data_IF_576428280071
#
_entry.id   IF_576428280071
#
_cell.length_a   1.000
_cell.length_b   1.000
_cell.length_c   1.000
_cell.angle_alpha   90.00
_cell.angle_beta   90.00
_cell.angle_gamma   90.00
#
_symmetry.space_group_name_H-M   'P 1'
#
loop_
_entity.id
_entity.type
_entity.pdbx_description
1 polymer ?
#
# COMPACT_ATOMS: atom_id res chain seq x y z
N UNK A 1 14.00 -16.32 3.99
CA UNK A 1 15.39 -15.61 3.23
C UNK A 1 15.72 -14.84 4.82
N UNK A 2 17.19 -15.44 4.61
CA UNK A 2 17.72 -14.30 5.75
C UNK A 2 17.75 -12.94 5.54
N UNK A 3 17.61 -12.30 6.43
CA UNK A 3 17.57 -10.94 6.81
C UNK A 3 18.21 -10.37 8.16
N UNK A 4 19.04 -9.23 7.79
CA UNK A 4 19.89 -8.70 9.10
C UNK A 4 18.44 -8.07 10.21
N UNK A 5 18.57 -7.37 10.88
CA UNK A 5 17.54 -6.50 11.81
C UNK A 5 17.62 -5.24 10.67
N UNK A 6 18.76 -4.71 10.34
CA UNK A 6 19.13 -3.05 10.24
C UNK A 6 18.30 -3.47 8.30
N UNK A 7 18.09 -4.57 8.25
CA UNK A 7 17.46 -4.62 6.50
C UNK A 7 15.61 -4.52 6.91
N UNK A 8 15.61 -4.93 7.75
CA UNK A 8 13.66 -4.12 8.19
C UNK A 8 13.41 -2.93 8.26
N UNK A 9 12.33 -2.46 7.50
CA UNK A 9 12.00 -1.02 7.97
C UNK A 9 10.47 -1.02 8.04
N UNK A 10 10.46 -0.74 9.03
CA UNK A 10 8.75 -0.51 9.64
C UNK A 10 8.19 1.16 9.45
N UNK A 11 7.10 1.25 9.28
CA UNK A 11 5.91 2.59 8.93
C UNK A 11 6.34 3.01 10.53
N UNK A 12 6.70 2.35 11.69
CA UNK A 12 6.87 3.51 12.90
C UNK A 12 8.09 4.11 12.79
N UNK A 13 9.14 3.64 11.92
CA UNK A 13 10.51 4.19 11.94
C UNK A 13 10.52 5.19 11.19
N UNK A 14 9.91 5.22 9.66
CA UNK A 14 9.89 5.92 8.90
C UNK A 14 8.77 7.95 9.72
N UNK A 15 7.69 6.83 10.33
CA UNK A 15 6.80 8.18 11.41
C UNK A 15 7.84 8.90 12.13
N UNK A 16 9.04 8.14 12.71
CA UNK A 16 9.99 8.97 13.85
C UNK A 16 10.27 10.04 12.94
N UNK A 17 11.27 9.04 11.73
CA UNK A 17 11.74 10.20 11.27
C UNK A 17 11.53 11.25 10.69
N UNK A 18 9.70 11.20 9.76
CA UNK A 18 9.13 12.65 9.78
C UNK A 18 8.93 13.67 10.74
N UNK A 19 8.30 12.95 12.05
CA UNK A 19 8.53 13.41 13.14
C UNK A 19 9.60 14.16 13.98
N UNK A 20 11.08 13.98 12.99
CA UNK A 20 12.48 14.60 13.58
C UNK A 20 12.27 15.99 12.84
N UNK A 21 11.65 16.09 11.78
CA UNK A 21 11.38 17.49 10.58
C UNK A 21 10.84 18.37 11.88
N UNK A 22 9.91 18.18 12.84
CA UNK A 22 8.84 19.02 13.33
C UNK A 22 9.53 19.36 14.71
N UNK A 23 9.84 18.00 15.61
CA UNK A 23 10.15 17.86 17.42
C UNK A 23 12.01 17.76 17.22
N UNK A 24 12.84 18.17 17.90
CA UNK A 24 14.10 17.75 18.55
C UNK A 24 13.62 16.37 19.42
N UNK A 25 15.15 15.73 19.32
CA UNK A 25 15.42 14.64 20.27
C UNK A 25 14.71 15.43 21.55
N UNK A 26 14.57 14.10 22.93
CA UNK A 26 14.16 14.80 24.17
C UNK A 26 12.45 15.01 24.09
N UNK A 27 11.91 15.35 22.58
CA UNK A 27 10.62 15.82 23.09
C UNK A 27 9.84 14.95 23.75
N UNK A 28 8.82 14.93 24.14
CA UNK A 28 7.65 14.42 24.69
C UNK A 28 6.07 14.23 23.98
N UNK A 29 6.47 12.71 23.14
CA UNK A 29 5.30 12.61 22.69
C UNK A 29 4.06 11.34 22.85
N UNK A 30 2.73 11.75 22.67
CA UNK A 30 2.08 10.85 22.79
C UNK A 30 1.71 9.77 21.86
N UNK A 31 1.95 8.48 22.33
CA UNK A 31 1.91 7.45 21.78
C UNK A 31 0.52 6.77 21.54
N UNK A 32 -0.13 6.53 20.37
CA UNK A 32 -1.65 5.87 19.96
C UNK A 32 -1.03 4.72 19.23
N UNK A 33 -0.98 3.44 19.67
CA UNK A 33 -0.70 2.30 19.15
C UNK A 33 -0.06 1.11 19.98
N UNK A 34 0.18 0.51 19.20
CA UNK A 34 1.50 -1.01 19.76
C UNK A 34 2.78 -0.30 19.97
N UNK A 35 3.66 -1.40 21.06
CA UNK A 35 5.30 -1.61 21.24
C UNK A 35 5.95 -1.00 20.15
N UNK A 36 5.49 -1.29 18.96
CA UNK A 36 6.52 -1.24 17.96
C UNK A 36 6.19 0.74 17.23
N UNK A 37 5.69 1.46 17.38
CA UNK A 37 5.70 2.61 17.99
C UNK A 37 6.66 3.38 19.12
N UNK A 38 6.25 2.71 19.98
CA UNK A 38 6.60 3.01 21.28
C UNK A 38 8.43 2.89 21.49
N UNK A 39 8.64 1.78 21.05
CA UNK A 39 10.44 1.53 20.61
C UNK A 39 10.70 2.21 19.70
N UNK A 40 10.31 2.09 18.69
CA UNK A 40 10.80 3.30 17.22
C UNK A 40 10.69 4.52 17.78
N UNK A 41 9.91 4.97 18.81
CA UNK A 41 10.18 6.53 19.09
C UNK A 41 11.78 6.42 20.40
N UNK A 42 11.41 6.13 21.53
CA UNK A 42 12.86 5.62 21.91
C UNK A 42 13.82 5.59 21.57
N UNK A 43 14.19 4.57 20.71
CA UNK A 43 14.98 4.34 19.33
C UNK A 43 15.55 5.96 18.87
N UNK A 44 14.85 6.34 18.35
CA UNK A 44 15.17 7.88 18.21
C UNK A 44 15.33 8.63 19.14
N UNK A 45 15.90 8.69 20.45
CA UNK A 45 15.90 9.58 21.50
C UNK A 45 14.61 10.57 21.89
N UNK A 46 13.73 10.04 21.27
CA UNK A 46 11.98 10.93 22.07
C UNK A 46 11.37 10.16 22.85
N UNK A 47 10.60 10.99 24.10
CA UNK A 47 9.73 10.73 25.33
C UNK A 47 8.97 9.70 24.71
N UNK A 48 8.52 8.73 24.49
CA UNK A 48 7.71 8.04 24.55
C UNK A 48 6.52 8.25 25.57
N UNK A 49 5.25 8.74 25.50
CA UNK A 49 4.17 8.59 26.70
C UNK A 49 2.99 8.19 26.08
N UNK A 50 2.34 7.64 27.09
CA UNK A 50 0.46 7.11 27.16
C UNK A 50 -0.01 8.81 28.52
N UNK A 51 0.72 9.40 28.62
CA UNK A 51 -0.02 10.27 29.54
C UNK A 51 0.60 11.32 28.38
N UNK A 52 -1.03 12.22 28.39
CA UNK A 52 -0.49 13.51 27.33
C UNK A 52 -0.32 14.94 27.85
N UNK A 53 -0.04 14.72 28.86
CA UNK A 53 0.93 16.09 29.65
C UNK A 53 2.12 16.36 29.10
N UNK A 54 2.57 17.51 28.33
CA UNK A 54 3.42 18.00 27.71
C UNK A 54 3.97 17.70 26.81
N UNK A 55 2.96 16.88 25.79
CA UNK A 55 3.51 15.94 24.16
C UNK A 55 3.08 17.20 23.59
N UNK A 56 4.45 17.29 22.85
CA UNK A 56 3.60 18.32 21.52
C UNK A 56 3.72 17.47 20.53
N UNK A 57 3.58 16.11 19.78
CA UNK A 57 3.37 15.32 19.43
C UNK A 57 2.63 14.18 19.45
N UNK A 58 1.94 13.86 18.46
CA UNK A 58 0.85 12.42 18.47
C UNK A 58 1.81 11.86 17.48
N UNK A 59 2.02 10.30 17.41
CA UNK A 59 2.31 9.45 16.82
C UNK A 59 1.24 8.01 16.58
N UNK A 60 0.35 8.31 16.18
CA UNK A 60 -0.53 7.17 15.74
C UNK A 60 -0.30 6.34 14.85
N UNK A 61 -0.27 4.58 15.25
CA UNK A 61 -0.22 3.94 14.16
C UNK A 61 -1.51 2.50 15.14
N UNK A 62 -0.90 1.23 14.52
CA UNK A 62 -1.94 -0.23 15.43
C UNK A 62 -1.53 -0.45 16.06
N UNK A 63 -2.43 -0.45 16.66
CA UNK A 63 -2.35 -1.53 18.34
C UNK A 63 -3.48 -2.12 18.88
N UNK A 64 -3.50 -3.26 19.02
CA UNK A 64 -5.13 -4.31 19.74
C UNK A 64 -5.49 -3.99 20.87
N UNK A 65 -5.12 -2.46 21.47
CA UNK A 65 -5.46 -2.47 23.05
C UNK A 65 -5.67 -0.68 22.62
N UNK A 66 -5.66 -0.25 21.66
CA UNK A 66 -5.73 1.50 20.98
C UNK A 66 -7.95 1.53 21.53
N UNK A 67 -7.93 2.47 22.60
CA UNK A 67 -9.19 2.56 22.79
C UNK A 67 -9.86 3.75 22.49
N UNK A 68 -11.11 4.08 22.74
CA UNK A 68 -11.44 5.31 22.62
C UNK A 68 -11.20 6.51 22.92
N UNK A 69 -10.28 6.50 24.07
CA UNK A 69 -10.03 7.31 25.44
C UNK A 69 -8.32 7.86 25.22
N UNK A 70 -7.75 7.07 23.84
CA UNK A 70 -6.46 6.75 23.43
C UNK A 70 -6.70 7.68 22.48
N UNK A 71 -7.69 7.56 21.22
CA UNK A 71 -8.51 8.76 20.23
C UNK A 71 -9.00 10.15 20.38
N UNK A 72 -9.44 9.89 21.85
CA UNK A 72 -9.84 11.39 22.21
C UNK A 72 -8.61 12.27 22.66
N UNK A 73 -7.67 11.66 23.82
CA UNK A 73 -6.92 12.56 23.87
C UNK A 73 -5.69 12.48 22.67
N UNK A 74 -5.57 11.79 21.74
CA UNK A 74 -5.03 12.41 20.92
C UNK A 74 -5.79 13.60 20.12
N UNK A 75 -6.68 13.49 20.34
CA UNK A 75 -7.79 14.42 19.55
C UNK A 75 -7.76 15.56 19.93
N UNK A 76 -7.56 15.95 21.67
CA UNK A 76 -7.23 16.94 22.35
C UNK A 76 -6.06 17.87 21.69
N UNK A 77 -4.99 16.62 22.08
CA UNK A 77 -3.60 17.12 21.72
C UNK A 77 -3.66 18.17 20.45
N UNK A 78 -4.22 17.31 19.22
CA UNK A 78 -4.09 17.62 17.84
C UNK A 78 -4.64 19.09 17.61
N UNK A 79 -6.05 19.52 18.01
CA UNK A 79 -6.25 20.71 18.04
C UNK A 79 -5.97 21.40 19.12
N UNK A 80 -5.08 20.88 19.91
CA UNK A 80 -4.08 21.97 21.08
C UNK A 80 -3.13 22.70 19.93
N UNK A 81 -2.56 22.26 18.65
CA UNK A 81 -1.46 22.40 18.10
C UNK A 81 -0.67 21.26 17.90
N UNK A 82 -0.72 19.93 18.56
CA UNK A 82 0.57 19.45 18.64
C UNK A 82 0.25 18.15 17.63
N UNK A 83 2.04 18.49 16.75
CA UNK A 83 2.24 17.51 15.31
C UNK A 83 1.42 16.18 15.19
N UNK A 84 0.90 15.90 14.65
CA UNK A 84 0.45 14.58 14.19
C UNK A 84 1.00 13.70 12.80
N UNK A 85 0.83 12.75 13.20
CA UNK A 85 2.27 11.28 12.68
C UNK A 85 0.93 9.88 12.96
N UNK A 86 0.95 9.64 10.97
CA UNK A 86 0.46 8.09 11.09
C UNK A 86 1.47 7.49 10.53
N UNK A 87 1.80 6.14 11.17
CA UNK A 87 2.44 5.36 10.96
C UNK A 87 2.24 4.62 9.37
N UNK A 88 0.69 4.58 9.35
CA UNK A 88 0.02 3.87 7.80
C UNK A 88 -1.42 4.75 8.04
N UNK A 89 -1.75 4.39 6.84
CA UNK A 89 -3.32 4.66 6.20
C UNK A 89 -3.92 3.37 6.06
N UNK A 90 -3.52 2.23 6.38
CA UNK A 90 -3.93 1.16 5.91
C UNK A 90 -5.41 0.81 6.32
N UNK A 91 -6.77 1.21 5.91
CA UNK A 91 -7.72 1.17 6.64
C UNK A 91 -8.53 -0.27 7.19
N UNK A 92 -8.11 -1.58 6.57
CA UNK A 92 -8.30 -3.05 7.10
C UNK A 92 -7.06 -3.70 6.95
N UNK A 93 -7.49 -4.97 7.69
CA UNK A 93 -6.31 -5.84 7.88
C UNK A 93 -6.56 -7.46 7.90
N UNK A 94 -6.22 -8.19 7.08
CA UNK A 94 -6.98 -9.60 7.52
C UNK A 94 -6.61 -10.18 8.93
N UNK A 95 -7.61 -11.06 9.29
CA UNK A 95 -7.34 -11.75 10.70
C UNK A 95 -7.83 -12.97 10.65
N UNK A 96 -7.34 -14.39 10.98
CA UNK A 96 -8.11 -15.71 11.29
C UNK A 96 -10.03 -15.77 11.16
N UNK A 97 -10.19 -14.60 12.06
CA UNK A 97 -11.67 -14.29 12.16
C UNK A 97 -12.25 -13.44 11.08
N UNK A 98 -11.80 -13.07 9.73
CA UNK A 98 -11.86 -11.82 9.07
C UNK A 98 -11.33 -10.71 8.96
N UNK A 99 -11.82 -9.80 8.23
CA UNK A 99 -11.30 -8.33 7.71
C UNK A 99 -11.32 -7.36 9.18
N UNK A 100 -10.67 -6.77 9.94
CA UNK A 100 -10.54 -5.91 11.19
C UNK A 100 -10.28 -4.44 10.36
N UNK A 101 -10.83 -3.27 11.41
CA UNK A 101 -9.63 -2.40 10.99
C UNK A 101 -8.90 -2.17 11.45
N UNK A 102 -8.00 -1.55 10.24
CA UNK A 102 -6.46 -1.10 10.22
C UNK A 102 -6.13 0.18 11.31
N UNK A 103 -5.06 0.80 10.98
CA UNK A 103 -4.57 1.89 11.51
C UNK A 103 -5.90 2.81 10.69
N UNK A 104 -5.32 2.98 10.02
CA UNK A 104 -6.31 4.19 8.68
C UNK A 104 -7.85 4.44 9.46
N UNK A 105 -8.41 3.45 9.89
CA UNK A 105 -9.64 3.30 10.51
C UNK A 105 -9.91 4.26 11.50
N UNK A 106 -8.83 4.44 12.52
CA UNK A 106 -8.47 4.94 13.26
C UNK A 106 -8.09 6.24 13.34
N UNK A 107 -7.59 6.21 12.11
CA UNK A 107 -7.15 7.86 11.28
C UNK A 107 -8.19 8.83 11.26
N UNK A 108 -8.90 7.52 9.97
CA UNK A 108 -10.20 8.12 10.00
C UNK A 108 -11.02 9.07 11.34
N UNK A 109 -11.18 8.58 12.33
CA UNK A 109 -12.04 8.61 13.50
C UNK A 109 -11.26 10.22 13.93
N UNK A 110 -9.99 10.10 14.29
CA UNK A 110 -9.51 11.38 14.83
C UNK A 110 -9.24 12.37 13.84
N UNK A 111 -9.13 12.09 12.53
CA UNK A 111 -9.38 13.20 11.40
C UNK A 111 -10.54 13.39 11.43
N UNK A 112 -11.92 12.96 11.38
CA UNK A 112 -13.59 13.65 11.43
C UNK A 112 -13.39 14.44 12.78
N UNK A 113 -12.85 14.18 14.17
CA UNK A 113 -13.08 14.90 15.38
C UNK A 113 -12.29 16.25 15.60
N UNK A 114 -10.51 16.37 14.43
CA UNK A 114 -9.58 17.40 14.37
C UNK A 114 -10.40 18.18 13.57
N UNK A 115 -10.77 17.67 11.95
CA UNK A 115 -11.05 18.69 11.27
C UNK A 115 -10.07 18.42 9.72
N UNK A 116 -8.37 17.96 10.12
CA UNK A 116 -7.43 17.93 9.29
C UNK A 116 -6.73 16.43 8.90
N UNK A 117 -6.20 16.62 8.03
CA UNK A 117 -5.30 15.43 8.10
C UNK A 117 -3.85 15.56 8.67
N UNK A 118 -3.48 14.19 8.95
CA UNK A 118 -2.16 14.29 9.30
C UNK A 118 -0.93 14.79 8.94
N UNK A 119 -0.04 15.62 9.58
CA UNK A 119 1.20 16.20 8.90
C UNK A 119 2.36 15.43 8.84
N UNK A 120 2.15 14.16 8.50
CA UNK A 120 2.86 13.03 7.88
C UNK A 120 2.58 11.92 7.89
N UNK A 121 2.72 10.69 7.18
CA UNK A 121 2.65 9.45 7.46
C UNK A 121 3.59 8.78 6.68
N UNK A 122 4.20 8.00 7.62
CA UNK A 122 5.77 7.02 7.69
C UNK A 122 5.04 5.72 6.66
N UNK A 123 4.30 5.54 6.36
CA UNK A 123 3.61 4.40 5.55
C UNK A 123 3.41 3.86 4.36
N UNK A 124 3.31 3.47 3.40
CA UNK A 124 2.38 3.47 2.02
C UNK A 124 1.31 3.86 2.57
N UNK A 125 0.70 4.81 1.32
CA UNK A 125 1.09 4.46 -0.34
C UNK A 125 2.64 5.91 -0.35
N UNK A 126 2.52 6.52 0.58
CA UNK A 126 3.92 7.63 0.61
C UNK A 126 5.26 7.35 0.58
N UNK A 127 5.67 7.87 -0.29
CA UNK A 127 7.61 6.83 -0.83
C UNK A 127 8.26 7.03 0.43
N UNK A 128 8.14 7.66 1.52
CA UNK A 128 9.41 7.89 2.67
C UNK A 128 9.64 6.47 2.94
N UNK A 129 9.02 5.42 2.87
CA UNK A 129 9.24 4.06 3.20
C UNK A 129 10.09 3.36 2.29
N UNK A 130 9.83 3.41 0.77
CA UNK A 130 10.85 3.13 -0.39
C UNK A 130 12.08 3.68 -0.24
N UNK A 131 12.07 5.07 -0.36
CA UNK A 131 13.16 6.04 0.20
C UNK A 131 14.24 5.47 1.25
N UNK A 132 13.60 5.00 2.57
CA UNK A 132 14.43 4.40 3.71
C UNK A 132 15.08 3.40 3.25
N UNK A 133 13.96 2.26 2.41
CA UNK A 133 14.16 0.90 2.35
C UNK A 133 15.43 0.89 1.12
N UNK A 134 15.78 1.75 0.29
CA UNK A 134 16.66 2.14 -0.90
C UNK A 134 18.03 3.05 0.04
N UNK A 135 17.98 3.52 1.25
CA UNK A 135 19.01 4.07 1.49
C UNK A 135 19.98 3.23 2.76
N UNK A 136 18.83 2.06 3.18
CA UNK A 136 19.50 0.62 3.68
C UNK A 136 19.96 -0.40 2.91
N UNK A 137 19.96 -0.62 2.47
CA UNK A 137 20.04 -1.43 0.92
C UNK A 137 20.05 -0.53 -0.50
N UNK A 138 20.61 -0.06 -1.13
CA UNK A 138 21.19 0.39 -2.25
C UNK A 138 20.95 -0.80 -3.50
N UNK A 139 19.85 -0.30 -4.05
CA UNK A 139 19.60 -1.17 -5.26
C UNK A 139 19.81 -0.32 -6.66
N UNK A 140 20.41 -1.08 -7.75
CA UNK A 140 20.43 -0.73 -8.96
C UNK A 140 19.38 -0.14 -9.76
N UNK A 141 18.09 -1.79 -9.53
CA UNK A 141 16.96 -2.19 -10.03
C UNK A 141 16.12 -2.75 -8.83
N UNK A 142 15.16 -1.70 -7.73
CA UNK A 142 15.00 -2.90 -7.18
C UNK A 142 13.25 -2.85 -7.28
N UNK A 143 12.68 -4.10 -7.02
CA UNK A 143 11.55 -4.70 -7.08
C UNK A 143 11.04 -3.89 -6.11
N UNK A 144 9.66 -3.87 -5.57
CA UNK A 144 8.63 -3.84 -4.74
C UNK A 144 7.56 -4.58 -5.18
N UNK A 145 7.54 -5.68 -3.77
CA UNK A 145 6.39 -6.77 -3.88
C UNK A 145 5.68 -6.34 -3.19
N UNK A 146 3.87 -6.34 -3.89
CA UNK A 146 3.17 -6.06 -2.56
C UNK A 146 2.02 -6.99 -3.19
N UNK A 147 0.66 -6.46 -2.55
CA UNK A 147 -0.63 -7.33 -2.59
C UNK A 147 -1.63 -6.30 -2.58
N UNK A 148 -1.73 -5.05 -2.91
CA UNK A 148 -2.57 -3.56 -2.36
C UNK A 148 -2.21 -2.73 -4.05
N UNK A 149 -3.12 -2.36 -4.10
CA UNK A 149 -2.90 -1.38 -5.49
C UNK A 149 -2.73 0.09 -4.63
N UNK A 150 -3.90 0.52 -3.75
CA UNK A 150 -4.00 1.63 -3.02
C UNK A 150 -2.65 1.71 -2.33
N UNK A 151 -1.72 0.93 -1.40
CA UNK A 151 -0.73 0.98 -1.09
C UNK A 151 0.51 0.84 -1.44
N UNK A 152 0.84 -0.36 -2.02
CA UNK A 152 2.45 -0.93 -2.43
C UNK A 152 2.06 -0.59 -3.53
N UNK A 153 1.44 -0.58 -4.53
CA UNK A 153 1.63 -0.30 -6.73
C UNK A 153 1.57 1.14 -6.13
N UNK A 154 1.05 2.07 -5.59
CA UNK A 154 1.02 3.24 -5.51
C UNK A 154 2.04 3.47 -4.83
N UNK A 155 2.78 3.33 -3.66
CA UNK A 155 4.22 3.69 -3.16
C UNK A 155 5.43 3.62 -4.31
N UNK A 156 5.46 2.17 -5.33
CA UNK A 156 6.53 2.60 -5.93
C UNK A 156 6.39 2.88 -7.01
N UNK A 157 5.37 3.43 -7.29
CA UNK A 157 4.98 4.48 -8.35
C UNK A 157 5.43 5.50 -8.17
N UNK A 158 5.22 6.02 -6.73
CA UNK A 158 5.68 7.23 -5.98
C UNK A 158 6.91 7.57 -5.91
N UNK A 159 7.41 6.33 -5.58
CA UNK A 159 9.09 6.21 -5.53
C UNK A 159 10.24 6.10 -7.16
N UNK A 160 9.50 5.63 -8.04
CA UNK A 160 9.87 5.58 -9.09
C UNK A 160 10.55 4.02 -9.12
N UNK A 161 9.74 2.88 -8.49
CA UNK A 161 9.91 2.15 -8.05
C UNK A 161 9.21 0.70 -9.30
N UNK A 162 9.84 -0.18 -10.20
CA UNK A 162 9.07 -1.49 -10.76
C UNK A 162 8.21 -2.04 -9.32
N UNK A 163 6.85 -2.49 -9.83
CA UNK A 163 5.89 -3.31 -9.06
C UNK A 163 6.00 -4.61 -9.03
N UNK A 164 5.40 -5.28 -8.35
CA UNK A 164 5.04 -6.80 -8.68
C UNK A 164 3.94 -6.76 -7.45
N UNK A 165 2.45 -6.99 -8.45
CA UNK A 165 1.23 -7.33 -7.58
C UNK A 165 1.33 -8.74 -7.08
N UNK A 166 0.94 -9.05 -6.07
CA UNK A 166 0.60 -10.68 -5.80
C UNK A 166 -0.72 -10.79 -5.62
N UNK A 167 -1.09 -11.72 -5.68
CA UNK A 167 -2.84 -12.44 -5.90
C UNK A 167 -3.37 -13.31 -4.69
N UNK A 168 -1.72 -13.61 -4.02
CA UNK A 168 -2.32 -14.37 -2.72
C UNK A 168 -2.65 -13.87 -1.33
N UNK A 169 -2.70 -12.14 -1.56
CA UNK A 169 -3.36 -11.20 -0.47
C UNK A 169 -4.60 -10.72 -0.82
N UNK A 170 -4.85 -9.60 -1.03
CA UNK A 170 -5.76 -8.52 -0.28
C UNK A 170 -6.61 -8.70 -1.92
N UNK A 171 -5.52 -7.71 -3.34
CA UNK A 171 -5.75 -7.40 -4.50
C UNK A 171 -6.51 -8.89 -5.14
N UNK A 172 -7.57 -8.58 -6.02
CA UNK A 172 -7.99 -9.58 -6.58
C UNK A 172 -8.13 -9.53 -8.52
N UNK A 173 -8.48 -10.56 -9.11
CA UNK A 173 -8.33 -10.57 -10.59
C UNK A 173 -8.83 -8.74 -10.99
N UNK A 174 -10.08 -8.79 -10.67
CA UNK A 174 -11.28 -7.47 -10.84
C UNK A 174 -10.82 -6.05 -9.76
N UNK A 175 -10.08 -5.97 -9.08
CA UNK A 175 -9.09 -5.11 -9.00
C UNK A 175 -7.98 -4.64 -9.61
N UNK A 176 -7.35 -5.32 -10.03
CA UNK A 176 -6.57 -5.49 -11.52
C UNK A 176 -7.10 -4.65 -12.84
N UNK A 177 -8.87 -5.05 -13.05
CA UNK A 177 -9.24 -4.71 -13.45
C UNK A 177 -9.53 -3.67 -13.43
N UNK A 178 -10.09 -2.99 -12.65
CA UNK A 178 -10.57 -1.83 -12.45
C UNK A 178 -9.19 -0.60 -11.94
N UNK A 179 -8.20 -1.10 -11.52
CA UNK A 179 -7.23 -0.20 -11.32
C UNK A 179 -7.25 0.74 -11.99
N UNK A 180 -6.73 2.24 -11.51
CA UNK A 180 -7.01 3.27 -12.81
C UNK A 180 -4.65 3.20 -12.73
N UNK A 181 -4.17 2.75 -12.06
CA UNK A 181 -3.11 2.41 -12.03
C UNK A 181 -2.31 0.86 -12.34
N UNK A 182 -0.93 1.26 -12.86
CA UNK A 182 -0.20 -0.20 -13.49
C UNK A 182 1.10 -0.93 -12.60
N UNK A 183 0.87 -1.87 -11.96
CA UNK A 183 1.37 -2.80 -11.89
C UNK A 183 2.53 -3.24 -12.98
N UNK A 184 4.12 -3.16 -12.93
CA UNK A 184 4.86 -3.38 -13.74
C UNK A 184 4.56 -4.74 -14.29
N UNK A 185 4.72 -5.89 -13.36
CA UNK A 185 4.48 -7.34 -12.74
C UNK A 185 3.18 -7.46 -12.01
N UNK A 186 2.59 -9.28 -12.51
CA UNK A 186 1.52 -9.55 -11.34
C UNK A 186 1.76 -11.20 -11.73
N UNK A 187 1.89 -11.64 -9.63
CA UNK A 187 2.01 -12.99 -9.58
C UNK A 187 1.33 -13.69 -8.75
N UNK A 188 1.07 -14.71 -8.95
CA UNK A 188 -0.16 -15.86 -8.00
C UNK A 188 0.81 -15.14 -6.09
N UNK A 189 1.78 -15.00 -6.07
CA UNK A 189 2.88 -15.25 -4.70
C UNK A 189 4.06 -14.86 -4.72
N UNK A 190 4.56 -14.56 -3.95
CA UNK A 190 6.17 -14.00 -3.78
C UNK A 190 7.17 -15.20 -3.71
N UNK A 191 6.46 -16.16 -4.17
CA UNK A 191 7.27 -17.63 -5.10
C UNK A 191 7.16 -17.17 -6.59
N UNK A 192 6.68 -16.38 -7.48
CA UNK A 192 7.25 -15.87 -8.53
C UNK A 192 8.33 -15.32 -9.04
N UNK A 193 8.50 -15.42 -7.79
CA UNK A 193 10.18 -14.29 -7.36
C UNK A 193 11.74 -15.36 -7.89
N UNK A 194 11.15 -16.17 -8.06
CA UNK A 194 12.38 -17.60 -8.28
C UNK A 194 11.57 -18.08 -9.60
N UNK A 195 11.05 -17.82 -10.09
CA UNK A 195 10.57 -18.59 -11.41
C UNK A 195 10.69 -17.36 -12.39
N UNK A 196 10.90 -18.13 -14.11
CA UNK A 196 11.08 -17.55 -15.25
C UNK A 196 9.24 -16.22 -15.07
N UNK A 197 9.81 -15.12 -15.07
CA UNK A 197 8.46 -14.37 -15.49
C UNK A 197 8.01 -14.69 -17.04
N UNK A 198 7.24 -15.14 -17.41
CA UNK A 198 6.39 -15.25 -18.74
C UNK A 198 5.90 -13.76 -18.94
N UNK A 199 5.72 -12.98 -19.83
CA UNK A 199 5.59 -11.44 -19.63
C UNK A 199 4.54 -11.72 -20.96
N UNK A 200 3.74 -10.68 -20.78
CA UNK A 200 2.66 -10.83 -22.68
C UNK A 200 3.33 -10.16 -23.30
N UNK A 201 2.89 -10.45 -24.78
CA UNK A 201 3.15 -10.66 -25.99
C UNK A 201 2.08 -10.28 -26.81
N UNK A 202 2.38 -8.49 -27.08
CA UNK A 202 1.29 -8.84 -28.46
C UNK A 202 1.43 -9.28 -29.85
N UNK A 203 -0.09 -9.40 -30.18
CA UNK A 203 -0.30 -10.60 -31.21
C UNK A 203 -1.51 -9.62 -32.03
N UNK A 204 -1.20 -10.35 -33.45
CA UNK A 204 -2.63 -9.22 -34.21
C UNK A 204 -3.68 -9.07 -33.72
N UNK A 205 -4.65 -10.26 -33.05
CA UNK A 205 -5.90 -9.74 -32.94
C UNK A 205 -5.62 -9.07 -30.98
N UNK A 206 -4.96 -8.72 -30.81
CA UNK A 206 -4.49 -8.72 -28.63
C UNK A 206 -3.57 -8.74 -28.21
N UNK A 207 -3.27 -9.61 -26.89
CA UNK A 207 -2.66 -9.76 -26.18
C UNK A 207 -2.37 -11.27 -25.94
N UNK A 208 -1.11 -12.19 -26.19
CA UNK A 208 -0.72 -13.51 -25.75
C UNK A 208 -0.02 -13.43 -24.06
N UNK A 209 0.18 -14.47 -23.14
CA UNK A 209 0.86 -14.71 -21.95
C UNK A 209 0.92 -15.93 -21.79
N UNK A 210 1.98 -16.53 -22.41
CA UNK A 210 2.67 -18.08 -22.07
C UNK A 210 1.20 -18.87 -23.40
N UNK A 211 0.02 -19.84 -22.74
CA UNK A 211 -0.93 -20.22 -23.63
C UNK A 211 -1.92 -19.55 -23.84
N UNK A 212 -2.08 -18.27 -22.71
CA UNK A 212 -3.56 -17.62 -22.66
C UNK A 212 -3.59 -16.51 -23.90
N UNK A 213 -4.42 -16.28 -24.54
CA UNK A 213 -4.20 -15.00 -25.82
C UNK A 213 -5.63 -14.04 -24.91
N UNK A 214 -5.68 -12.66 -25.25
CA UNK A 214 -6.94 -11.78 -24.62
C UNK A 214 -6.92 -10.97 -25.72
N UNK A 215 -8.33 -11.24 -25.80
CA UNK A 215 -8.92 -9.91 -27.19
C UNK A 215 -10.30 -9.34 -27.06
N UNK A 216 -10.26 -8.42 -27.42
CA UNK A 216 -11.27 -7.44 -27.58
C UNK A 216 -12.26 -7.20 -28.00
N UNK A 217 -13.48 -8.05 -27.62
CA UNK A 217 -15.05 -7.77 -27.91
C UNK A 217 -15.89 -6.89 -28.43
N UNK A 218 -15.48 -5.87 -28.77
CA UNK A 218 -16.07 -4.55 -29.16
C UNK A 218 -17.71 -4.54 -29.06
N UNK A 219 -18.33 -5.59 -29.76
CA UNK A 219 -19.81 -5.62 -29.77
C UNK A 219 -20.75 -6.04 -28.53
N UNK A 220 -19.77 -6.76 -27.62
CA UNK A 220 -19.83 -7.12 -26.30
C UNK A 220 -19.50 -6.24 -25.28
N UNK A 221 -18.37 -5.58 -25.86
CA UNK A 221 -17.66 -4.81 -24.51
C UNK A 221 -17.17 -5.49 -23.54
N UNK A 222 -16.47 -6.45 -23.77
CA UNK A 222 -15.75 -7.49 -23.15
C UNK A 222 -14.12 -7.59 -23.79
N UNK A 223 -13.25 -8.03 -22.56
CA UNK A 223 -11.70 -8.04 -22.77
C UNK A 223 -11.93 -9.66 -22.52
N UNK A 224 -12.24 -10.80 -23.11
CA UNK A 224 -12.11 -12.36 -23.10
C UNK A 224 -10.39 -12.77 -23.23
N UNK A 225 -10.31 -13.50 -22.20
CA UNK A 225 -9.19 -14.01 -22.40
C UNK A 225 -9.50 -15.48 -22.11
N UNK A 226 -8.74 -16.82 -23.05
CA UNK A 226 -8.56 -18.30 -22.63
C UNK A 226 -7.56 -18.68 -22.67
N UNK A 227 -7.31 -20.07 -22.72
CA UNK A 227 -6.29 -20.76 -22.69
C UNK A 227 -5.35 -20.76 -21.84
N UNK A 228 -4.39 -21.17 -21.91
CA UNK A 228 -3.38 -21.15 -20.46
C UNK A 228 -3.77 -20.92 -18.89
N UNK A 229 -3.04 -20.74 -18.19
CA UNK A 229 -3.40 -20.95 -16.45
C UNK A 229 -4.23 -19.41 -16.20
N UNK A 230 -4.99 -19.20 -15.13
CA UNK A 230 -5.51 -18.30 -14.29
C UNK A 230 -4.68 -16.88 -14.56
N UNK A 231 -3.65 -16.96 -14.24
CA UNK A 231 -2.68 -16.03 -13.80
C UNK A 231 -1.94 -14.99 -15.27
N UNK A 232 -2.12 -16.40 -16.16
CA UNK A 232 -1.24 -15.95 -17.89
C UNK A 232 -2.13 -14.98 -18.33
N UNK A 233 -3.78 -15.73 -18.36
CA UNK A 233 -5.05 -15.18 -18.94
C UNK A 233 -4.91 -13.57 -18.29
N UNK A 234 -5.15 -13.18 -17.02
CA UNK A 234 -5.09 -12.00 -15.96
C UNK A 234 -4.02 -11.13 -16.87
N UNK A 235 -2.44 -11.56 -17.41
CA UNK A 235 -1.48 -10.79 -17.42
C UNK A 235 -1.96 -10.40 -19.14
N UNK A 236 -2.17 -11.05 -19.97
CA UNK A 236 -2.56 -11.02 -21.13
C UNK A 236 -3.75 -9.63 -21.53
N UNK A 237 -4.86 -10.02 -20.50
CA UNK A 237 -5.94 -9.04 -20.63
C UNK A 237 -5.38 -7.58 -19.83
N UNK A 238 -4.51 -7.39 -18.91
CA UNK A 238 -4.42 -6.54 -18.23
C UNK A 238 -3.26 -5.58 -19.10
N UNK A 239 -2.57 -6.51 -19.47
CA UNK A 239 -1.47 -5.48 -21.33
C UNK A 239 -2.55 -5.23 -22.36
N UNK A 240 -3.54 -6.28 -22.86
CA UNK A 240 -4.47 -5.25 -23.68
C UNK A 240 -5.32 -4.34 -22.88
N UNK A 241 -5.89 -4.22 -21.64
CA UNK A 241 -6.42 -3.17 -21.25
C UNK A 241 -5.45 -2.03 -21.52
N UNK A 242 -4.51 -1.81 -20.53
CA UNK A 242 -3.51 -0.21 -21.18
C UNK A 242 -3.31 -0.31 -22.48
N UNK A 243 -3.06 -0.86 -23.72
CA UNK A 243 -3.36 -0.59 -24.72
C UNK A 243 -4.48 0.22 -25.14
N UNK A 244 -5.69 -0.45 -25.08
CA UNK A 244 -7.00 0.37 -25.02
C UNK A 244 -7.53 2.01 -24.42
N UNK A 245 -6.39 1.78 -23.04
CA UNK A 245 -6.91 3.13 -22.58
C UNK A 245 -6.65 4.38 -23.37
N UNK A 246 -6.16 4.04 -24.07
CA UNK A 246 -5.64 5.41 -24.90
C UNK A 246 -7.16 5.85 -25.96
N UNK A 247 -7.78 5.14 -26.47
CA UNK A 247 -9.23 4.87 -26.87
C UNK A 247 -10.24 5.01 -26.14
N UNK A 248 -10.70 4.88 -24.94
CA UNK A 248 -11.42 4.47 -24.40
C UNK A 248 -11.50 5.05 -23.31
N UNK A 249 -10.06 5.23 -22.61
CA UNK A 249 -10.43 5.83 -21.03
C UNK A 249 -10.08 5.20 -20.14
N UNK A 250 -9.87 5.65 -18.71
CA UNK A 250 -9.61 4.59 -17.66
C UNK A 250 -10.78 4.47 -16.97
N UNK A 251 -12.10 5.51 -17.33
CA UNK A 251 -12.89 4.94 -15.92
C UNK A 251 -13.90 3.96 -16.77
N UNK A 252 -13.81 3.88 -18.11
CA UNK A 252 -14.74 2.83 -18.43
C UNK A 252 -14.13 1.33 -18.15
N UNK A 253 -13.04 0.64 -17.60
CA UNK A 253 -12.47 -0.20 -16.92
C UNK A 253 -13.35 0.06 -15.53
N UNK A 254 -13.06 1.07 -14.84
CA UNK A 254 -13.22 1.14 -13.58
C UNK A 254 -14.78 1.29 -13.16
N UNK A 255 -15.53 1.57 -13.93
CA UNK A 255 -17.25 2.03 -13.89
C UNK A 255 -17.57 0.73 -14.61
N UNK A 256 -17.01 -0.32 -15.19
CA UNK A 256 -17.26 -1.36 -15.65
C UNK A 256 -18.13 -1.45 -16.72
N UNK A 257 -17.94 -0.45 -17.88
CA UNK A 257 -18.61 -0.33 -18.96
C UNK A 257 -17.67 -1.36 -20.12
N UNK A 258 -16.60 -1.45 -19.64
CA UNK A 258 -15.92 -2.69 -20.78
C UNK A 258 -15.11 -4.08 -18.77
N UNK A 259 -16.16 -4.77 -19.50
CA UNK A 259 -16.29 -5.75 -18.67
C UNK A 259 -14.35 -6.64 -18.76
N UNK A 260 -14.66 -7.51 -17.98
CA UNK A 260 -13.49 -9.09 -17.90
C UNK A 260 -14.06 -10.18 -17.71
N UNK A 261 -13.67 -10.79 -18.79
CA UNK A 261 -14.09 -12.37 -19.03
C UNK A 261 -12.75 -13.29 -19.14
N UNK A 262 -12.51 -13.55 -17.95
CA UNK A 262 -11.23 -14.62 -18.01
C UNK A 262 -11.13 -16.19 -18.07
N UNK A 263 -12.69 -16.40 -18.72
CA UNK A 263 -13.03 -17.73 -18.80
C UNK A 263 -13.16 -18.50 -17.12
N UNK A 264 -13.90 -19.77 -16.81
CA UNK A 264 -13.53 -20.79 -16.06
C UNK A 264 -12.63 -21.94 -16.04
#
# INVERSE_FOLDING_TARGET
IPAAASEVVTSSQVAVQILRKYAPAGSRVFVVGGAGVEQALLDAGFIASRDPRDCVAVVQGFGPLVSWEDLAQASYLIQAGAIWIATNLDSTFPTQLGIAPGNGSFVAAVRNAVGREPDGVGGKPDRSMMDRAMAVVPAKAPLLVGDRYDTDVAAGIAAGITTMLVLSGVSTPADVWASKIRAGYLGESVQDLITEYIGPLESEDGYSCGEAKAMYLAAESVVRATGGTRLERLRAADSLKWSLVEHVGLDSFAEGQISLDLGE
#
